data_IF_346407425435
#
_entry.id   IF_346407425435
#
_cell.length_a   1.000
_cell.length_b   1.000
_cell.length_c   1.000
_cell.angle_alpha   90.00
_cell.angle_beta   90.00
_cell.angle_gamma   90.00
#
_symmetry.space_group_name_H-M   'P 1'
#
loop_
_entity.id
_entity.type
_entity.pdbx_description
1 polymer ?
#
# COMPACT_ATOMS: atom_id res chain seq x y z
N UNK A 1 31.46 -41.78 45.64
CA UNK A 1 33.17 -42.30 46.06
C UNK A 1 33.28 -42.13 47.63
N UNK A 2 33.29 -43.26 48.15
CA UNK A 2 34.18 -43.46 49.27
C UNK A 2 35.23 -44.45 48.92
N UNK A 3 36.65 -44.39 49.20
CA UNK A 3 36.74 -44.48 51.32
C UNK A 3 37.80 -44.09 51.04
N UNK A 4 38.54 -44.02 52.69
CA UNK A 4 38.21 -44.90 53.93
C UNK A 4 39.32 -45.19 54.79
N UNK A 5 38.79 -45.75 55.90
CA UNK A 5 39.66 -46.04 56.92
C UNK A 5 40.71 -44.75 57.80
N UNK A 6 40.77 -45.20 59.22
CA UNK A 6 40.23 -46.20 59.82
C UNK A 6 41.36 -46.25 60.99
N UNK A 7 41.23 -46.48 62.13
CA UNK A 7 42.42 -47.27 63.24
C UNK A 7 41.52 -46.95 64.96
N UNK A 8 41.46 -47.78 65.40
CA UNK A 8 41.20 -48.01 66.64
C UNK A 8 42.28 -48.03 67.29
N UNK A 9 42.29 -47.62 68.84
CA UNK A 9 43.44 -48.25 69.67
C UNK A 9 42.96 -48.12 71.09
N UNK A 10 42.61 -48.98 71.74
CA UNK A 10 42.21 -49.12 73.18
C UNK A 10 42.80 -48.47 74.21
N UNK A 11 41.96 -48.06 75.60
CA UNK A 11 42.57 -47.14 77.03
C UNK A 11 43.36 -48.13 77.49
N UNK A 12 44.42 -47.00 77.76
CA UNK A 12 45.46 -47.62 78.62
C UNK A 12 45.55 -46.68 79.96
N UNK A 13 45.34 -47.34 81.31
CA UNK A 13 45.28 -46.71 82.84
C UNK A 13 46.54 -46.06 82.86
N UNK A 14 46.39 -45.01 83.38
CA UNK A 14 47.31 -43.73 84.45
C UNK A 14 48.35 -44.15 84.98
N UNK A 15 49.43 -43.22 84.91
CA UNK A 15 49.61 -42.64 86.08
C UNK A 15 49.70 -41.09 86.65
N UNK A 16 49.64 -40.86 87.90
CA UNK A 16 49.46 -39.54 88.60
C UNK A 16 50.62 -38.94 88.59
N UNK A 17 50.32 -38.22 87.88
CA UNK A 17 51.69 -36.84 87.89
C UNK A 17 51.50 -35.84 88.32
N UNK A 18 52.40 -35.64 89.53
CA UNK A 18 52.02 -34.47 90.12
C UNK A 18 52.03 -32.97 89.64
N UNK A 19 51.65 -32.08 90.58
CA UNK A 19 51.52 -30.73 89.88
C UNK A 19 52.28 -30.11 89.45
N UNK A 20 52.32 -30.44 88.20
CA UNK A 20 53.54 -29.34 87.41
C UNK A 20 53.31 -28.01 87.47
N UNK A 21 54.08 -27.17 88.55
CA UNK A 21 53.80 -25.81 88.89
C UNK A 21 53.58 -25.10 87.15
N UNK A 22 52.38 -24.43 87.77
CA UNK A 22 52.16 -23.37 86.66
C UNK A 22 53.40 -22.56 86.29
N UNK A 23 53.99 -22.60 85.49
CA UNK A 23 55.26 -21.98 85.11
C UNK A 23 53.87 -21.00 84.55
N UNK A 24 53.97 -19.82 84.98
CA UNK A 24 53.94 -18.33 85.16
C UNK A 24 54.48 -17.45 83.75
N UNK A 25 54.13 -18.11 82.87
CA UNK A 25 54.90 -17.55 81.70
C UNK A 25 54.78 -15.73 81.90
N UNK A 26 55.29 -15.59 82.57
CA UNK A 26 55.58 -13.65 82.53
C UNK A 26 56.34 -13.24 81.62
N UNK A 27 55.53 -13.13 80.16
CA UNK A 27 56.02 -12.46 79.24
C UNK A 27 56.66 -11.38 79.94
N UNK A 28 57.97 -11.15 79.63
CA UNK A 28 58.39 -9.39 79.52
C UNK A 28 57.47 -8.51 79.62
N UNK A 29 57.39 -7.36 80.15
CA UNK A 29 56.12 -6.28 79.49
C UNK A 29 56.79 -5.62 78.41
N UNK A 30 58.13 -5.93 77.95
CA UNK A 30 58.50 -5.72 76.78
C UNK A 30 58.10 -6.16 75.31
N UNK A 31 57.80 -7.17 75.40
CA UNK A 31 57.47 -8.66 74.92
C UNK A 31 55.62 -8.04 74.71
N UNK A 32 55.33 -7.94 75.42
CA UNK A 32 54.12 -7.71 75.32
C UNK A 32 53.55 -6.24 74.70
N UNK A 33 54.46 -5.35 74.85
CA UNK A 33 54.17 -4.07 74.10
C UNK A 33 55.05 -4.13 73.38
N UNK A 34 56.10 -4.75 72.74
CA UNK A 34 56.25 -5.27 71.07
C UNK A 34 55.44 -5.82 70.15
N UNK A 35 54.40 -6.95 71.23
CA UNK A 35 53.04 -7.45 70.50
C UNK A 35 52.31 -6.52 69.95
N UNK A 36 51.69 -5.72 71.04
CA UNK A 36 49.98 -4.77 70.93
C UNK A 36 50.84 -3.75 70.06
N UNK A 37 52.66 -3.36 70.18
CA UNK A 37 52.60 -2.50 68.81
C UNK A 37 52.66 -3.30 67.74
N UNK A 38 52.98 -4.13 67.28
CA UNK A 38 52.87 -5.50 66.13
C UNK A 38 51.39 -5.33 65.49
N UNK A 39 50.48 -5.41 66.55
CA UNK A 39 49.40 -5.61 66.59
C UNK A 39 48.49 -4.63 65.83
N UNK A 40 48.82 -3.44 66.33
CA UNK A 40 48.67 -1.80 66.25
C UNK A 40 48.91 -1.67 65.03
N UNK A 41 49.82 -2.23 64.60
CA UNK A 41 50.32 -1.77 62.77
C UNK A 41 49.74 -2.88 61.73
N UNK A 42 50.06 -3.62 62.30
CA UNK A 42 49.14 -4.21 61.63
C UNK A 42 47.41 -4.57 60.99
N UNK A 43 46.53 -3.80 61.72
CA UNK A 43 45.68 -3.17 62.27
C UNK A 43 45.50 -2.01 61.29
N UNK A 44 46.63 -0.76 61.47
CA UNK A 44 46.84 0.32 60.35
C UNK A 44 47.05 -0.35 59.24
N UNK A 45 48.12 -1.14 58.64
CA UNK A 45 48.32 -1.56 57.36
C UNK A 45 46.82 -2.56 56.81
N UNK A 46 46.11 -2.95 57.85
CA UNK A 46 44.75 -3.69 57.31
C UNK A 46 43.77 -2.48 56.70
N UNK A 47 43.79 -1.80 57.81
CA UNK A 47 42.82 -0.28 57.34
C UNK A 47 43.35 -0.10 55.84
N UNK A 48 44.41 0.65 55.84
CA UNK A 48 45.58 1.14 54.55
C UNK A 48 44.60 0.48 53.09
N UNK A 49 44.66 -0.64 53.41
CA UNK A 49 44.48 -2.07 52.24
C UNK A 49 43.05 -2.32 52.01
N UNK A 50 42.18 -1.92 52.78
CA UNK A 50 40.62 -1.65 52.55
C UNK A 50 40.38 -0.52 52.58
N UNK A 51 41.32 0.28 52.51
CA UNK A 51 40.67 2.38 52.14
C UNK A 51 40.90 1.98 50.19
N UNK A 52 42.76 1.49 49.75
CA UNK A 52 43.05 0.96 48.71
C UNK A 52 41.98 0.30 47.76
N UNK A 53 41.63 -0.90 48.32
CA UNK A 53 40.63 -1.72 47.68
C UNK A 53 39.29 -1.08 47.25
N UNK A 54 38.81 -0.04 48.17
CA UNK A 54 37.69 0.87 47.74
C UNK A 54 38.35 1.27 46.58
N UNK A 55 39.05 2.25 46.32
CA UNK A 55 40.04 3.13 45.37
C UNK A 55 39.60 2.11 44.11
N UNK A 56 40.46 0.89 43.97
CA UNK A 56 40.18 0.24 42.70
C UNK A 56 38.78 -0.20 42.08
N UNK A 57 37.85 -0.35 43.43
CA UNK A 57 36.86 -0.75 43.09
C UNK A 57 35.85 0.56 42.45
N UNK A 58 36.10 1.80 42.96
CA UNK A 58 35.92 3.03 42.32
C UNK A 58 36.32 3.21 41.32
N UNK A 59 37.68 3.27 40.70
CA UNK A 59 38.42 2.99 39.55
C UNK A 59 37.80 1.93 38.43
N UNK A 60 37.55 0.70 39.17
CA UNK A 60 37.16 -0.12 38.22
C UNK A 60 35.77 0.01 37.71
N UNK A 61 34.75 1.01 38.69
CA UNK A 61 33.40 0.91 38.52
C UNK A 61 33.15 2.67 37.21
N UNK A 62 34.53 3.14 37.36
CA UNK A 62 34.96 4.14 36.29
C UNK A 62 35.11 3.55 35.18
N UNK A 63 35.99 2.51 34.77
CA UNK A 63 36.43 2.04 33.29
C UNK A 63 35.25 1.39 33.02
N UNK A 64 34.80 0.24 33.90
CA UNK A 64 33.17 -0.06 33.34
C UNK A 64 32.28 0.55 32.68
N UNK A 65 32.36 2.49 33.53
CA UNK A 65 31.38 3.06 32.62
C UNK A 65 31.67 3.61 31.21
N UNK A 66 33.28 4.01 31.08
CA UNK A 66 34.07 4.43 30.00
C UNK A 66 33.99 3.35 28.82
N UNK A 67 33.84 2.02 28.85
CA UNK A 67 33.61 0.99 27.95
C UNK A 67 32.79 1.60 26.71
N UNK A 68 32.79 1.93 25.75
CA UNK A 68 32.70 1.82 24.53
C UNK A 68 30.88 1.37 24.45
N UNK A 69 29.96 1.83 24.47
CA UNK A 69 28.55 1.35 23.81
C UNK A 69 28.38 0.28 23.08
N UNK A 70 28.09 -0.75 23.45
CA UNK A 70 27.66 -1.95 22.42
C UNK A 70 26.79 -1.24 21.37
N UNK A 71 27.96 -1.35 19.78
CA UNK A 71 27.37 -0.85 18.62
C UNK A 71 27.94 0.52 18.02
N UNK A 72 28.50 0.77 18.89
CA UNK A 72 29.13 2.08 18.55
C UNK A 72 30.89 1.73 17.97
N UNK A 73 30.57 1.85 16.89
CA UNK A 73 32.27 1.49 15.98
C UNK A 73 33.12 2.72 16.57
N UNK A 74 33.93 2.92 17.19
CA UNK A 74 34.82 4.31 18.01
C UNK A 74 35.96 4.44 16.50
N UNK A 75 36.61 3.09 16.09
CA UNK A 75 37.33 3.55 15.05
C UNK A 75 36.75 4.41 13.25
N UNK A 76 35.49 3.73 13.13
CA UNK A 76 34.61 4.65 12.08
C UNK A 76 34.46 6.35 12.56
N UNK A 77 34.82 6.43 13.56
CA UNK A 77 33.90 7.86 14.13
C UNK A 77 35.27 8.49 14.44
N UNK A 78 37.03 8.04 14.40
CA UNK A 78 37.97 8.76 14.30
C UNK A 78 38.35 9.03 12.91
N UNK A 79 38.32 8.11 12.20
CA UNK A 79 38.72 8.22 10.39
C UNK A 79 38.22 9.35 10.18
N UNK A 80 36.02 9.51 10.29
CA UNK A 80 35.37 10.52 10.16
C UNK A 80 35.74 12.12 10.79
N UNK A 81 36.60 12.12 12.01
CA UNK A 81 37.22 13.50 12.60
C UNK A 81 38.33 13.78 11.83
N UNK A 82 38.97 12.84 11.67
CA UNK A 82 40.54 13.06 10.86
C UNK A 82 40.10 13.34 9.14
N UNK A 83 39.09 12.54 8.26
CA UNK A 83 38.81 13.43 7.52
C UNK A 83 38.26 14.96 7.34
N UNK A 84 37.32 15.56 8.31
CA UNK A 84 36.87 16.35 8.47
C UNK A 84 37.70 17.60 8.71
N UNK A 85 39.09 17.71 8.86
CA UNK A 85 39.99 18.44 9.82
C UNK A 85 40.98 19.27 8.50
N UNK A 86 40.13 19.91 7.59
CA UNK A 86 40.86 20.53 6.88
C UNK A 86 40.08 22.27 6.88
N UNK A 87 40.46 22.86 7.74
CA UNK A 87 40.07 24.56 7.59
C UNK A 87 39.14 24.87 8.66
N UNK A 88 38.91 25.01 9.94
CA UNK A 88 38.64 25.55 10.66
C UNK A 88 38.17 25.15 12.68
N UNK A 89 38.99 25.56 13.38
CA UNK A 89 38.88 25.02 14.18
C UNK A 89 37.87 25.39 15.45
N UNK A 90 37.60 24.65 16.70
CA UNK A 90 36.42 25.09 17.44
C UNK A 90 35.26 23.97 16.76
N UNK A 91 35.19 23.21 17.53
CA UNK A 91 33.78 22.73 18.03
C UNK A 91 32.35 21.94 17.10
N UNK A 92 32.89 21.28 16.03
CA UNK A 92 32.05 20.20 15.55
C UNK A 92 31.87 19.20 16.26
N UNK A 93 31.06 19.30 17.46
CA UNK A 93 30.40 18.73 17.74
C UNK A 93 29.95 17.40 17.41
N UNK A 94 30.65 16.21 18.09
CA UNK A 94 29.84 14.76 17.37
C UNK A 94 28.64 14.65 17.15
N UNK A 95 27.78 15.89 17.87
CA UNK A 95 26.32 15.89 17.85
C UNK A 95 25.72 16.86 16.78
N UNK A 96 26.27 17.64 15.87
CA UNK A 96 26.09 18.41 15.07
C UNK A 96 26.30 17.92 13.69
N UNK A 97 27.69 16.76 13.72
CA UNK A 97 27.48 16.05 12.58
C UNK A 97 26.46 15.19 12.86
N UNK A 98 26.00 14.70 13.49
CA UNK A 98 25.16 13.45 13.74
C UNK A 98 23.37 14.33 13.03
N UNK A 99 23.15 15.45 13.49
CA UNK A 99 22.11 16.84 13.18
C UNK A 99 22.52 16.73 12.08
N UNK A 100 23.24 16.55 11.16
CA UNK A 100 23.50 17.06 9.69
C UNK A 100 23.18 15.69 9.06
N UNK A 101 23.81 14.89 9.53
CA UNK A 101 23.67 13.64 8.89
C UNK A 101 22.00 13.05 9.38
N UNK A 102 21.40 13.50 10.02
CA UNK A 102 19.94 13.10 10.71
C UNK A 102 19.07 13.62 9.28
N UNK A 103 19.77 14.78 9.27
CA UNK A 103 18.90 16.20 8.85
C UNK A 103 18.83 15.64 7.10
N UNK A 104 20.25 15.37 6.32
CA UNK A 104 20.60 14.77 5.41
C UNK A 104 18.91 13.61 4.95
N UNK A 105 19.26 12.55 5.79
CA UNK A 105 18.56 11.19 5.80
C UNK A 105 17.33 11.93 6.26
N UNK A 106 16.80 12.33 6.83
CA UNK A 106 15.49 13.06 7.04
C UNK A 106 15.10 14.06 6.01
N UNK A 107 15.54 14.97 4.80
CA UNK A 107 15.76 15.10 3.52
C UNK A 107 15.25 14.04 2.90
N UNK A 108 16.13 13.05 2.52
CA UNK A 108 16.24 12.14 1.67
C UNK A 108 14.67 11.09 1.31
N UNK A 109 14.37 10.75 2.83
CA UNK A 109 12.91 9.82 3.25
C UNK A 109 11.87 11.06 2.91
N UNK A 110 12.06 12.22 2.91
CA UNK A 110 10.49 13.08 3.06
C UNK A 110 10.93 13.35 1.50
N UNK A 111 11.60 13.50 0.59
CA UNK A 111 11.62 13.18 -0.82
C UNK A 111 10.98 12.30 -1.45
N UNK A 112 11.67 10.88 -0.63
CA UNK A 112 11.09 9.39 -1.31
C UNK A 112 9.52 9.61 -1.07
N UNK A 113 9.22 10.25 0.08
CA UNK A 113 7.51 9.64 0.59
C UNK A 113 6.87 11.09 -0.53
N UNK A 114 7.42 11.97 -0.85
CA UNK A 114 6.74 12.89 -1.78
C UNK A 114 6.90 12.32 -3.21
N UNK A 115 7.68 11.76 -3.47
CA UNK A 115 7.35 10.77 -4.78
C UNK A 115 6.46 9.84 -4.53
N UNK A 116 6.45 8.78 -3.93
CA UNK A 116 5.47 7.78 -3.46
C UNK A 116 4.33 8.14 -3.62
N UNK A 117 4.12 10.01 -2.51
CA UNK A 117 2.49 10.29 -2.53
C UNK A 117 1.96 10.85 -4.16
N UNK A 118 3.16 11.27 -4.72
CA UNK A 118 2.56 11.85 -6.71
C UNK A 118 2.53 10.27 -7.75
N UNK A 119 3.21 9.15 -6.93
CA UNK A 119 2.92 8.01 -7.69
C UNK A 119 1.36 7.50 -7.56
N UNK A 120 1.21 7.60 -6.23
CA UNK A 120 -0.37 7.15 -5.34
C UNK A 120 -1.28 7.82 -6.03
N UNK A 121 -1.63 9.36 -6.04
CA UNK A 121 -2.29 10.50 -6.53
C UNK A 121 -2.15 10.31 -8.47
N UNK A 122 -1.18 9.74 -8.87
CA UNK A 122 -1.34 9.32 -10.54
C UNK A 122 -1.72 7.78 -10.72
N UNK A 123 -1.65 7.23 -9.96
CA UNK A 123 -2.64 5.87 -9.85
C UNK A 123 -3.95 6.54 -9.16
N UNK A 124 -4.50 6.82 -8.13
CA UNK A 124 -5.70 6.81 -8.14
C UNK A 124 -6.46 7.95 -9.19
N UNK A 125 -5.73 8.69 -10.01
CA UNK A 125 -6.47 9.67 -11.32
C UNK A 125 -6.58 8.42 -12.15
N UNK A 126 -5.61 7.45 -12.36
CA UNK A 126 -6.09 6.99 -13.33
C UNK A 126 -7.45 5.60 -12.98
N UNK A 127 -6.91 5.03 -11.58
CA UNK A 127 -8.50 4.49 -11.56
C UNK A 127 -9.47 5.44 -11.54
N UNK A 128 -9.43 6.58 -11.03
CA UNK A 128 -11.56 7.23 -11.26
C UNK A 128 -11.35 7.48 -12.84
N UNK A 129 -10.05 7.55 -13.70
CA UNK A 129 -10.59 7.29 -14.78
C UNK A 129 -11.40 6.45 -15.86
N UNK A 130 -10.41 4.83 -15.23
CA UNK A 130 -11.10 3.86 -15.46
C UNK A 130 -12.60 3.43 -15.35
N UNK A 131 -12.92 4.33 -13.53
CA UNK A 131 -14.20 4.15 -13.07
C UNK A 131 -14.94 4.52 -14.00
N UNK A 132 -14.53 5.83 -14.16
CA UNK A 132 -15.60 7.00 -15.36
C UNK A 132 -15.86 5.96 -16.58
N UNK A 133 -14.65 4.89 -17.14
CA UNK A 133 -15.25 4.57 -18.32
C UNK A 133 -15.82 3.06 -18.12
N UNK A 134 -15.90 2.96 -17.26
CA UNK A 134 -16.87 1.58 -16.78
C UNK A 134 -17.91 1.78 -16.69
N UNK A 135 -18.28 2.69 -15.70
CA UNK A 135 -19.90 3.57 -16.04
C UNK A 135 -20.21 3.90 -17.30
N UNK A 136 -19.77 4.86 -17.93
CA UNK A 136 -19.92 4.89 -19.39
C UNK A 136 -20.60 3.72 -20.21
N UNK A 137 -19.65 2.59 -20.15
CA UNK A 137 -19.97 1.33 -20.74
C UNK A 137 -20.74 0.54 -20.21
N UNK A 138 -20.87 0.89 -18.87
CA UNK A 138 -22.57 0.30 -18.23
C UNK A 138 -23.70 0.64 -18.38
N UNK A 139 -23.54 2.27 -18.80
CA UNK A 139 -24.98 3.35 -19.33
C UNK A 139 -25.01 2.60 -20.92
N UNK A 140 -23.97 3.06 -21.84
CA UNK A 140 -24.37 2.37 -23.03
C UNK A 140 -24.83 0.96 -22.84
N UNK A 141 -24.38 0.20 -22.11
CA UNK A 141 -24.92 -1.77 -22.21
C UNK A 141 -26.51 -1.42 -21.41
N UNK A 142 -26.56 -0.67 -20.41
CA UNK A 142 -28.17 -0.58 -20.05
C UNK A 142 -28.70 -0.08 -21.22
N UNK A 143 -28.52 1.02 -21.72
CA UNK A 143 -29.01 1.74 -23.17
C UNK A 143 -29.52 0.49 -24.11
N UNK A 144 -28.78 -0.21 -24.23
CA UNK A 144 -28.64 -1.71 -25.49
C UNK A 144 -29.86 -2.66 -24.71
N UNK A 145 -29.48 -3.21 -22.97
CA UNK A 145 -29.92 -3.74 -22.52
C UNK A 145 -31.34 -3.32 -22.17
N UNK A 146 -31.85 -2.26 -22.54
CA UNK A 146 -32.99 -1.85 -22.06
C UNK A 146 -34.58 -2.64 -23.22
N UNK A 147 -35.17 -2.91 -21.91
CA UNK A 147 -36.76 -3.68 -22.70
C UNK A 147 -37.17 -2.77 -24.06
N UNK A 148 -37.08 -1.57 -24.04
CA UNK A 148 -37.53 -0.33 -24.84
C UNK A 148 -36.93 -1.02 -26.85
N UNK A 149 -35.52 -1.02 -26.47
CA UNK A 149 -34.83 -1.18 -27.68
C UNK A 149 -34.92 -2.74 -27.93
N UNK A 150 -34.48 -3.74 -26.79
CA UNK A 150 -34.90 -5.19 -27.01
C UNK A 150 -36.20 -5.28 -27.67
N UNK A 151 -37.06 -4.64 -27.86
CA UNK A 151 -38.66 -5.00 -27.86
C UNK A 151 -38.76 -4.37 -29.70
N UNK A 152 -38.34 -3.19 -29.33
CA UNK A 152 -38.17 -2.67 -30.90
C UNK A 152 -37.19 -3.17 -32.10
N UNK A 153 -36.05 -3.72 -31.34
CA UNK A 153 -35.47 -5.06 -32.37
C UNK A 153 -35.81 -6.25 -32.68
N UNK A 154 -36.56 -6.95 -31.44
CA UNK A 154 -37.91 -7.92 -31.88
C UNK A 154 -39.03 -7.52 -32.73
N UNK A 155 -39.65 -6.46 -32.17
CA UNK A 155 -40.32 -6.33 -33.52
C UNK A 155 -39.47 -5.65 -35.39
N UNK A 156 -38.76 -5.39 -35.15
CA UNK A 156 -37.94 -5.27 -36.60
C UNK A 156 -37.59 -6.39 -36.78
N UNK A 157 -37.36 -7.87 -36.21
CA UNK A 157 -36.79 -9.22 -36.62
C UNK A 157 -38.08 -9.31 -36.86
N UNK A 158 -39.40 -9.93 -36.45
CA UNK A 158 -40.37 -10.20 -36.79
C UNK A 158 -41.08 -9.46 -37.58
N UNK A 159 -40.92 -7.89 -38.54
CA UNK A 159 -41.11 -7.87 -39.77
C UNK A 159 -40.46 -7.84 -40.78
N UNK A 160 -38.97 -8.06 -40.59
CA UNK A 160 -38.57 -8.24 -41.34
C UNK A 160 -38.95 -10.31 -42.12
N UNK A 161 -39.03 -10.97 -40.53
CA UNK A 161 -39.23 -12.36 -41.67
C UNK A 161 -40.67 -11.84 -42.03
N UNK A 162 -41.82 -11.10 -41.57
CA UNK A 162 -43.32 -11.25 -42.32
C UNK A 162 -42.25 -10.66 -43.47
N UNK A 163 -41.93 -9.82 -44.04
CA UNK A 163 -41.85 -9.15 -44.97
C UNK A 163 -40.63 -10.08 -46.13
N UNK A 164 -39.83 -11.13 -45.82
CA UNK A 164 -39.52 -12.42 -46.68
C UNK A 164 -40.38 -13.40 -47.38
N UNK A 165 -41.66 -12.65 -47.62
CA UNK A 165 -42.73 -13.44 -48.54
C UNK A 165 -43.15 -12.61 -49.56
N UNK A 166 -43.03 -11.01 -49.19
CA UNK A 166 -43.86 -10.28 -50.52
C UNK A 166 -42.70 -8.97 -51.11
N UNK A 167 -41.96 -9.52 -51.91
CA UNK A 167 -41.26 -8.60 -52.60
C UNK A 167 -42.43 -7.41 -53.14
N UNK A 168 -42.80 -6.19 -52.75
CA UNK A 168 -43.37 -5.25 -53.19
C UNK A 168 -43.27 -4.00 -51.95
N UNK A 169 -42.53 -2.46 -52.87
CA UNK A 169 -42.17 -1.62 -52.20
C UNK A 169 -42.73 -1.08 -50.51
N UNK A 170 -42.64 -1.31 -49.87
CA UNK A 170 -42.61 0.07 -48.56
C UNK A 170 -41.23 0.38 -47.56
N UNK A 171 -40.36 1.52 -48.42
CA UNK A 171 -39.72 2.33 -47.40
C UNK A 171 -40.27 2.79 -46.51
N UNK A 172 -40.57 2.46 -44.97
CA UNK A 172 -40.72 2.87 -44.24
C UNK A 172 -39.65 3.53 -43.78
N UNK A 173 -39.50 5.18 -44.18
CA UNK A 173 -38.47 6.11 -44.25
C UNK A 173 -39.50 6.91 -42.05
N UNK A 174 -38.28 6.72 -41.37
CA UNK A 174 -38.71 7.62 -40.27
C UNK A 174 -38.50 9.22 -40.63
N UNK A 175 -40.13 9.38 -39.78
CA UNK A 175 -40.71 10.19 -40.23
C UNK A 175 -40.13 11.87 -40.56
N UNK A 176 -40.01 12.45 -41.66
CA UNK A 176 -39.32 13.83 -41.60
C UNK A 176 -39.79 14.49 -40.72
N UNK A 177 -40.37 14.61 -39.98
CA UNK A 177 -40.91 15.59 -38.86
C UNK A 177 -40.05 15.04 -37.20
N UNK A 178 -39.97 13.58 -37.29
CA UNK A 178 -39.13 13.33 -36.14
C UNK A 178 -37.83 13.53 -36.27
N UNK A 179 -37.20 13.82 -37.37
CA UNK A 179 -35.75 13.62 -37.70
C UNK A 179 -35.42 15.53 -37.90
N UNK A 180 -36.81 16.03 -38.03
CA UNK A 180 -36.65 17.94 -37.58
C UNK A 180 -36.65 18.26 -36.36
N UNK A 181 -37.58 17.37 -35.72
CA UNK A 181 -37.75 17.41 -34.17
C UNK A 181 -36.36 17.51 -33.52
N UNK A 182 -35.96 16.04 -33.58
CA UNK A 182 -34.69 15.93 -32.88
C UNK A 182 -33.69 16.86 -33.68
N UNK A 183 -33.10 17.28 -34.56
CA UNK A 183 -32.28 18.10 -35.10
C UNK A 183 -32.50 19.65 -34.46
N UNK A 184 -33.89 20.05 -34.12
CA UNK A 184 -34.52 21.45 -33.64
C UNK A 184 -33.53 21.19 -32.56
N UNK A 185 -33.70 20.14 -31.32
CA UNK A 185 -33.39 19.90 -29.86
C UNK A 185 -31.96 20.00 -30.21
N UNK A 186 -31.26 19.29 -30.64
CA UNK A 186 -30.15 19.28 -31.18
C UNK A 186 -28.81 20.70 -31.42
N UNK A 187 -29.80 21.77 -31.67
CA UNK A 187 -29.59 22.63 -32.37
C UNK A 187 -29.50 23.78 -31.10
N UNK A 188 -30.97 23.55 -30.25
CA UNK A 188 -30.90 24.38 -29.11
C UNK A 188 -30.02 24.17 -27.84
N UNK A 189 -29.83 22.74 -27.87
CA UNK A 189 -28.64 22.35 -27.21
C UNK A 189 -27.29 22.68 -27.04
N UNK A 190 -26.71 22.50 -28.73
CA UNK A 190 -25.75 23.36 -28.97
C UNK A 190 -25.60 24.72 -28.92
N UNK A 191 -26.61 25.38 -28.96
CA UNK A 191 -26.75 26.71 -28.91
C UNK A 191 -26.62 27.18 -27.23
N UNK A 192 -26.89 26.44 -26.69
CA UNK A 192 -26.87 26.90 -24.83
C UNK A 192 -25.43 26.09 -24.50
N UNK A 193 -25.06 25.37 -24.89
CA UNK A 193 -23.32 24.56 -24.84
C UNK A 193 -22.47 26.34 -25.37
N UNK A 194 -22.85 26.36 -26.83
CA UNK A 194 -22.34 27.74 -27.17
C UNK A 194 -22.11 28.97 -26.14
N UNK A 195 -23.25 29.19 -25.69
CA UNK A 195 -23.23 30.62 -24.81
C UNK A 195 -22.68 30.30 -23.38
N UNK A 196 -23.00 28.78 -22.43
CA UNK A 196 -21.90 28.67 -21.73
C UNK A 196 -20.60 28.56 -21.66
N UNK A 197 -20.25 27.97 -23.08
CA UNK A 197 -18.79 28.29 -23.40
C UNK A 197 -18.10 29.60 -23.54
N UNK A 198 -19.06 30.24 -24.24
CA UNK A 198 -18.63 32.12 -23.96
C UNK A 198 -18.48 32.64 -22.78
N UNK A 199 -19.86 32.00 -22.02
CA UNK A 199 -19.63 32.92 -20.59
C UNK A 199 -18.10 32.41 -19.58
N UNK A 200 -18.12 30.93 -19.55
CA UNK A 200 -17.12 30.43 -19.02
C UNK A 200 -16.04 31.23 -19.48
N UNK A 201 -15.67 31.37 -20.85
CA UNK A 201 -14.71 32.49 -21.43
C UNK A 201 -14.33 33.64 -21.12
N UNK A 202 -15.42 33.99 -21.12
CA UNK A 202 -15.84 35.95 -20.45
C UNK A 202 -15.25 35.94 -18.82
N UNK A 203 -15.53 34.47 -17.72
CA UNK A 203 -15.12 34.31 -16.43
C UNK A 203 -13.84 34.34 -16.09
N UNK A 204 -12.77 33.57 -17.32
CA UNK A 204 -11.53 33.31 -17.38
C UNK A 204 -11.02 34.19 -17.89
N UNK A 205 -11.35 35.43 -18.51
CA UNK A 205 -10.72 36.26 -18.89
C UNK A 205 -10.94 37.77 -17.60
N UNK A 206 -12.07 37.30 -16.95
CA UNK A 206 -12.35 38.28 -15.63
C UNK A 206 -11.20 38.02 -14.57
N UNK A 207 -10.86 36.98 -14.33
CA UNK A 207 -10.27 36.09 -13.42
C UNK A 207 -8.69 35.90 -13.96
N UNK A 208 -8.49 35.84 -15.38
CA UNK A 208 -7.04 36.51 -15.56
C UNK A 208 -6.50 38.02 -15.46
N UNK A 209 -7.23 38.89 -15.68
CA UNK A 209 -7.41 40.17 -15.55
C UNK A 209 -7.16 40.63 -13.65
N UNK A 210 -8.24 39.53 -12.79
CA UNK A 210 -8.22 40.23 -11.61
C UNK A 210 -6.59 39.54 -11.15
N UNK A 211 -6.09 38.61 -11.55
CA UNK A 211 -4.93 38.00 -11.19
C UNK A 211 -3.88 38.71 -11.59
N UNK A 212 -3.97 39.26 -12.79
CA UNK A 212 -2.92 40.10 -13.13
C UNK A 212 -3.03 41.58 -12.00
N UNK A 213 -4.30 41.98 -11.98
CA UNK A 213 -3.56 43.03 -10.56
C UNK A 213 -3.71 42.82 -9.31
N UNK A 214 -3.98 41.36 -8.69
CA UNK A 214 -3.77 41.36 -7.86
C UNK A 214 -1.99 40.76 -7.46
N UNK A 215 -1.27 40.10 -8.86
CA UNK A 215 0.11 40.64 -9.24
C UNK A 215 0.61 41.44 -9.17
N UNK A 216 0.05 42.97 -9.68
CA UNK A 216 0.45 43.73 -9.62
C UNK A 216 0.75 45.12 -8.02
N UNK A 217 -0.37 44.34 -8.07
CA UNK A 217 -0.80 45.08 -6.30
C UNK A 217 0.35 44.36 -5.31
N UNK A 218 0.48 43.28 -5.82
CA UNK A 218 1.37 42.21 -4.70
C UNK A 218 2.66 42.71 -5.34
N UNK A 219 3.13 42.75 -6.29
CA UNK A 219 4.61 43.60 -6.81
C UNK A 219 4.54 44.89 -6.07
N UNK A 220 3.55 45.81 -6.31
CA UNK A 220 3.60 47.23 -5.35
C UNK A 220 3.75 46.97 -3.90
N UNK A 221 3.34 46.18 -3.13
CA UNK A 221 3.32 45.72 -1.60
C UNK A 221 4.84 45.35 -1.43
N UNK A 222 5.24 44.19 -2.27
CA UNK A 222 6.55 43.77 -1.63
C UNK A 222 7.71 44.15 -2.64
N UNK A 223 7.65 44.86 -3.36
CA UNK A 223 8.67 45.61 -3.93
C UNK A 223 9.23 44.49 -5.00
N UNK A 224 9.49 45.10 -6.16
CA UNK A 224 10.05 44.26 -7.50
C UNK A 224 11.17 43.68 -7.22
N UNK A 225 11.68 42.43 -7.57
CA UNK A 225 12.37 41.63 -7.53
C UNK A 225 12.90 40.00 -7.18
N UNK A 226 13.78 39.55 -6.79
CA UNK A 226 13.60 37.76 -6.44
C UNK A 226 12.69 37.50 -4.83
N UNK A 227 12.46 38.33 -4.87
CA UNK A 227 11.81 38.49 -3.24
C UNK A 227 9.86 37.76 -3.75
N UNK A 228 9.39 38.46 -4.62
CA UNK A 228 8.38 38.14 -4.99
C UNK A 228 8.60 36.87 -6.09
N UNK A 229 9.25 37.02 -6.59
CA UNK A 229 9.27 35.02 -7.00
C UNK A 229 9.70 34.05 -6.23
N UNK A 230 10.52 34.67 -5.28
CA UNK A 230 10.38 33.80 -3.78
C UNK A 230 9.46 33.51 -3.57
N UNK A 231 8.61 34.41 -3.06
CA UNK A 231 7.22 34.51 -2.44
C UNK A 231 6.38 33.88 -3.11
N UNK A 232 5.96 33.96 -4.71
CA UNK A 232 5.44 32.71 -4.90
C UNK A 232 5.74 31.45 -5.50
N UNK A 233 6.74 31.33 -5.10
CA UNK A 233 7.69 29.70 -5.22
C UNK A 233 7.66 29.40 -4.15
N UNK A 234 7.10 30.05 -3.31
CA UNK A 234 7.22 29.35 -1.46
C UNK A 234 8.77 29.26 -0.60
N UNK A 235 9.82 29.72 -1.06
CA UNK A 235 11.00 29.25 -1.26
C UNK A 235 11.79 30.41 -0.19
N UNK A 236 10.77 31.88 -0.34
CA UNK A 236 11.16 33.04 0.74
C UNK A 236 10.46 33.10 2.49
N UNK A 237 9.13 32.62 2.39
CA UNK A 237 8.84 32.53 3.79
C UNK A 237 9.75 32.07 4.78
N UNK A 238 10.31 31.13 5.13
CA UNK A 238 11.59 30.68 5.49
C UNK A 238 12.26 31.53 6.26
N UNK A 239 13.09 32.15 5.18
CA UNK A 239 14.18 33.17 5.71
C UNK A 239 13.34 34.56 6.20
N UNK A 240 12.77 34.95 6.30
CA UNK A 240 11.54 35.76 6.72
C UNK A 240 10.78 35.69 8.29
N UNK A 241 10.58 34.91 8.25
CA UNK A 241 9.69 34.05 9.35
C UNK A 241 10.85 33.94 10.38
N UNK A 242 12.51 33.79 9.65
CA UNK A 242 13.69 33.28 10.80
C UNK A 242 14.31 34.62 10.80
N UNK A 243 13.90 35.85 9.92
CA UNK A 243 14.74 37.08 10.73
C UNK A 243 13.34 38.26 11.31
N UNK A 244 12.24 37.67 11.40
CA UNK A 244 11.31 38.71 12.13
C UNK A 244 11.70 37.43 13.95
N UNK A 245 11.73 36.39 13.92
CA UNK A 245 12.02 35.82 15.03
C UNK A 245 13.78 36.02 15.88
N UNK A 246 14.33 36.35 14.75
CA UNK A 246 15.86 36.67 15.42
C UNK A 246 16.04 37.94 15.71
N UNK A 247 15.16 38.98 15.12
CA UNK A 247 15.03 40.47 15.15
C UNK A 247 13.93 40.39 17.10
N UNK A 248 13.11 39.75 16.79
CA UNK A 248 12.40 39.80 17.87
C UNK A 248 13.30 39.40 19.42
N UNK A 249 14.01 37.91 18.82
CA UNK A 249 15.16 37.28 20.26
C UNK A 249 16.03 38.47 20.13
N UNK A 250 16.35 39.36 19.59
CA UNK A 250 17.31 40.66 19.62
C UNK A 250 16.63 41.46 20.32
N UNK A 251 15.46 42.03 19.91
CA UNK A 251 14.52 43.05 20.79
C UNK A 251 14.52 42.54 22.25
N UNK A 252 14.11 41.69 22.20
CA UNK A 252 13.66 40.41 24.04
C UNK A 252 15.09 40.79 24.52
N UNK A 253 16.05 40.41 23.90
CA UNK A 253 17.56 40.51 24.47
C UNK A 253 17.93 41.92 24.81
N UNK A 254 17.67 42.95 24.07
CA UNK A 254 18.02 43.92 24.39
C UNK A 254 17.08 44.88 25.35
N UNK A 255 15.50 44.74 25.49
CA UNK A 255 14.93 44.93 26.60
C UNK A 255 14.99 44.03 27.80
N UNK A 256 15.62 42.95 27.88
CA UNK A 256 16.70 42.59 29.12
C UNK A 256 17.61 43.48 29.46
N UNK A 257 18.52 43.52 28.77
CA UNK A 257 19.76 44.40 29.04
C UNK A 257 19.58 45.98 29.23
N UNK A 258 18.54 46.14 28.58
CA UNK A 258 17.91 47.67 29.23
C UNK A 258 17.18 47.33 31.02
N UNK A 259 16.38 46.60 30.60
CA UNK A 259 15.99 46.31 32.45
C UNK A 259 17.20 45.93 32.99
N UNK A 260 18.10 45.27 33.28
CA UNK A 260 19.06 44.89 34.26
C UNK A 260 20.17 46.04 34.20
N UNK A 261 20.45 46.29 32.80
CA UNK A 261 21.43 48.16 32.61
C UNK A 261 20.96 49.03 33.72
N UNK A 262 19.66 48.96 33.77
CA UNK A 262 19.50 50.55 34.48
C UNK A 262 19.82 50.28 36.23
N UNK A 263 20.88 50.66 36.46
CA UNK A 263 21.25 50.75 37.97
C UNK A 263 20.38 51.54 38.20
N UNK A 264 19.62 51.80 39.51
CA UNK A 264 19.72 52.53 40.55
C UNK A 264 18.67 52.18 41.81
N UNK A 265 18.56 51.73 43.00
CA UNK A 265 18.36 51.82 44.26
C UNK A 265 18.27 50.49 45.06
N UNK A 266 19.02 49.90 45.59
CA UNK A 266 18.98 48.82 46.65
C UNK A 266 18.18 49.42 47.87
N UNK A 267 17.16 49.19 47.91
CA UNK A 267 16.20 49.73 49.32
C UNK A 267 14.90 48.64 49.60
N UNK A 268 15.69 47.67 50.10
CA UNK A 268 14.39 46.86 51.45
C UNK A 268 12.94 46.81 51.16
N UNK A 269 12.93 45.46 50.58
CA UNK A 269 11.76 44.46 51.16
C UNK A 269 11.36 43.35 50.49
N UNK A 270 12.15 42.89 51.14
CA UNK A 270 12.38 41.05 50.36
C UNK A 270 11.81 40.29 51.71
N UNK A 271 10.52 40.17 52.21
CA UNK A 271 9.95 39.10 53.28
C UNK A 271 8.79 38.70 52.65
N UNK A 272 7.88 39.47 51.79
CA UNK A 272 6.61 38.42 51.37
C UNK A 272 6.45 38.64 50.28
N UNK A 273 7.45 38.29 49.34
CA UNK A 273 7.33 37.43 48.12
C UNK A 273 7.39 35.93 47.76
N UNK A 274 8.24 35.83 48.96
CA UNK A 274 8.03 34.23 49.02
C UNK A 274 6.60 33.20 49.40
N UNK A 275 5.70 34.28 49.49
CA UNK A 275 4.58 33.21 49.58
C UNK A 275 3.93 33.57 47.96
N UNK A 276 4.12 34.97 47.50
CA UNK A 276 3.45 34.88 45.85
C UNK A 276 4.78 34.11 45.55
N UNK A 277 5.21 33.90 45.31
CA UNK A 277 6.37 32.96 44.70
C UNK A 277 5.93 31.70 44.40
N UNK A 278 5.50 31.00 45.10
CA UNK A 278 5.16 29.81 45.03
C UNK A 278 3.43 29.62 44.74
N UNK A 279 2.68 30.70 45.00
CA UNK A 279 1.26 31.09 43.87
C UNK A 279 1.58 30.80 42.30
N UNK A 280 2.20 31.77 41.89
CA UNK A 280 2.87 31.60 40.41
C UNK A 280 3.52 30.21 40.30
N UNK A 281 4.40 30.02 40.96
CA UNK A 281 5.01 28.61 40.22
C UNK A 281 3.96 27.03 40.50
N UNK A 282 2.77 27.08 41.42
CA UNK A 282 1.97 26.71 41.59
C UNK A 282 0.87 26.64 40.46
N UNK A 283 0.86 27.97 39.99
CA UNK A 283 -0.24 28.40 39.15
C UNK A 283 0.75 27.64 37.29
N UNK A 284 1.82 27.86 37.51
CA UNK A 284 2.30 27.54 36.26
C UNK A 284 2.50 25.95 36.28
N UNK A 285 2.98 25.55 36.93
CA UNK A 285 2.37 23.61 37.42
C UNK A 285 1.34 23.49 36.94
N UNK A 286 0.60 23.94 37.55
CA UNK A 286 -1.74 23.70 36.88
C UNK A 286 -1.53 24.10 35.76
N UNK A 287 -1.24 25.02 34.97
CA UNK A 287 -1.34 25.50 33.32
C UNK A 287 -0.58 24.36 32.73
N UNK A 288 0.58 24.14 33.19
CA UNK A 288 1.79 23.29 32.24
C UNK A 288 1.21 21.75 32.64
N UNK A 289 0.58 21.33 33.58
CA UNK A 289 -0.12 19.90 33.53
C UNK A 289 -1.89 20.48 33.00
N UNK A 290 -2.47 21.07 32.76
CA UNK A 290 -3.51 21.08 31.76
C UNK A 290 -3.12 21.17 29.92
N UNK A 291 -1.96 21.68 29.98
CA UNK A 291 -1.29 22.04 28.41
C UNK A 291 -0.81 20.26 28.49
N UNK A 292 -0.37 19.41 29.05
CA UNK A 292 0.02 18.02 28.84
C UNK A 292 -1.14 17.23 28.78
N UNK A 293 -2.18 17.20 29.59
CA UNK A 293 -3.54 16.61 29.31
C UNK A 293 -4.37 17.37 28.46
N UNK A 294 -4.61 18.50 27.81
CA UNK A 294 -4.66 18.61 26.36
C UNK A 294 -4.40 18.14 25.73
N UNK A 295 -2.86 18.22 25.48
CA UNK A 295 -1.91 17.17 24.25
C UNK A 295 -2.35 16.00 24.13
N UNK A 296 -2.34 15.35 25.62
CA UNK A 296 -2.45 13.77 25.15
C UNK A 296 -3.65 13.61 25.26
N UNK A 297 -4.88 14.05 25.18
CA UNK A 297 -6.34 13.71 24.81
C UNK A 297 -6.16 14.39 23.21
N UNK A 298 -5.63 15.24 23.11
CA UNK A 298 -5.13 15.13 21.04
C UNK A 298 -5.05 14.58 20.58
N UNK A 299 -3.69 13.91 21.01
CA UNK A 299 -2.82 13.08 20.86
C UNK A 299 -3.27 11.30 20.88
N UNK A 300 -4.48 11.02 21.98
CA UNK A 300 -5.44 9.90 21.67
C UNK A 300 -6.26 10.05 20.62
N UNK A 301 -7.26 11.39 20.29
CA UNK A 301 -7.83 11.42 19.37
C UNK A 301 -7.26 11.21 18.24
N UNK A 302 -5.73 12.11 18.07
CA UNK A 302 -5.50 11.51 16.76
C UNK A 302 -5.26 9.91 16.25
N UNK A 303 -4.51 9.33 17.56
CA UNK A 303 -4.65 7.70 17.32
C UNK A 303 -5.64 7.02 17.24
N UNK A 304 -6.79 7.85 17.54
CA UNK A 304 -7.92 6.87 17.50
C UNK A 304 -8.89 7.01 15.90
N UNK A 305 -8.31 8.30 15.50
CA UNK A 305 -8.82 8.69 13.90
C UNK A 305 -7.49 7.74 12.36
N UNK A 306 -6.62 7.87 13.38
CA UNK A 306 -5.32 7.02 12.14
C UNK A 306 -5.80 5.65 12.36
N UNK A 307 -6.65 5.32 13.58
CA UNK A 307 -6.60 3.85 13.65
C UNK A 307 -7.98 3.50 12.44
N UNK A 308 -9.28 4.80 13.06
CA UNK A 308 -10.11 4.39 12.08
C UNK A 308 -10.02 4.40 10.66
N UNK A 309 -9.10 5.52 10.19
CA UNK A 309 -8.32 5.29 8.51
C UNK A 309 -8.00 4.58 7.96
N UNK A 310 -7.15 3.48 9.06
CA UNK A 310 -6.29 2.70 8.85
C UNK A 310 -7.62 1.53 8.52
N UNK A 311 -8.80 1.13 9.16
CA UNK A 311 -10.19 0.52 8.68
C UNK A 311 -10.37 0.53 8.42
N UNK A 312 -10.64 1.36 7.57
CA UNK A 312 -11.75 1.96 6.52
C UNK A 312 -10.81 1.81 5.23
N UNK A 313 -9.59 1.94 5.37
CA UNK A 313 -8.34 1.58 4.03
C UNK A 313 -8.45 0.77 4.08
N UNK A 314 -8.42 -0.65 4.93
CA UNK A 314 -8.22 -1.76 4.66
C UNK A 314 -9.72 -2.69 4.67
N UNK A 315 -10.80 -2.03 4.86
CA UNK A 315 -12.32 -2.39 4.54
C UNK A 315 -12.19 -1.88 2.69
N UNK A 316 -12.17 -0.97 2.36
CA UNK A 316 -11.74 -0.36 1.01
C UNK A 316 -11.41 -1.60 0.21
N UNK A 317 -10.15 -1.74 0.58
CA UNK A 317 -9.18 -2.57 -0.57
C UNK A 317 -10.05 -3.88 -0.02
N UNK A 318 -10.09 -4.69 1.05
CA UNK A 318 -11.08 -5.85 0.52
C UNK A 318 -12.23 -5.86 -0.13
N UNK A 319 -13.12 -4.58 -0.45
CA UNK A 319 -14.62 -4.42 -1.55
C UNK A 319 -13.69 -4.17 -2.84
N UNK A 320 -12.68 -3.30 -2.49
CA UNK A 320 -11.99 -3.71 -4.50
C UNK A 320 -11.66 -4.67 -4.94
N UNK A 321 -10.71 -5.50 -4.23
CA UNK A 321 -10.69 -7.24 -4.75
C UNK A 321 -11.70 -7.96 -4.67
N UNK A 322 -12.94 -7.91 -3.67
CA UNK A 322 -14.12 -8.87 -4.35
C UNK A 322 -14.52 -8.38 -5.91
N UNK A 323 -14.73 -6.89 -5.85
CA UNK A 323 -15.11 -6.35 -7.13
C UNK A 323 -14.11 -6.78 -8.42
N UNK A 324 -12.88 -6.98 -7.86
CA UNK A 324 -11.76 -7.31 -9.08
C UNK A 324 -11.69 -8.98 -9.49
N UNK A 325 -12.65 -9.46 -8.50
CA UNK A 325 -12.79 -10.96 -8.78
C UNK A 325 -13.84 -11.30 -9.44
N UNK A 326 -14.61 -10.55 -9.24
CA UNK A 326 -16.05 -10.73 -9.56
C UNK A 326 -16.35 -9.95 -10.99
N UNK A 327 -15.18 -9.40 -11.20
CA UNK A 327 -14.78 -8.27 -12.70
C UNK A 327 -14.29 -9.66 -13.70
N UNK A 328 -13.29 -10.57 -13.27
CA UNK A 328 -12.54 -11.44 -13.89
C UNK A 328 -13.07 -12.60 -14.39
N UNK A 329 -13.64 -13.44 -12.85
CA UNK A 329 -14.90 -14.09 -13.22
C UNK A 329 -15.78 -14.11 -14.58
N UNK A 330 -16.60 -12.51 -14.53
CA UNK A 330 -17.11 -12.06 -15.58
C UNK A 330 -17.05 -12.05 -16.84
N UNK A 331 -15.45 -11.50 -16.93
CA UNK A 331 -14.43 -11.64 -17.97
C UNK A 331 -14.57 -13.25 -18.51
N UNK A 332 -14.19 -14.03 -17.58
CA UNK A 332 -13.71 -15.17 -18.62
C UNK A 332 -15.32 -15.56 -18.82
N UNK A 333 -16.46 -15.61 -18.42
CA UNK A 333 -17.85 -15.55 -18.83
C UNK A 333 -17.84 -15.07 -20.05
N UNK A 334 -17.86 -13.96 -20.08
CA UNK A 334 -17.45 -13.21 -21.35
C UNK A 334 -17.26 -13.84 -22.98
N UNK A 335 -16.09 -13.91 -22.59
CA UNK A 335 -14.53 -14.74 -23.42
C UNK A 335 -15.88 -16.16 -23.90
N UNK A 336 -15.78 -17.17 -22.66
CA UNK A 336 -16.86 -17.75 -22.82
C UNK A 336 -17.80 -18.40 -23.80
N UNK A 337 -18.96 -17.39 -23.47
CA UNK A 337 -20.18 -17.21 -24.27
C UNK A 337 -19.78 -16.66 -25.98
N UNK A 338 -19.00 -15.85 -25.93
CA UNK A 338 -18.01 -15.68 -27.20
C UNK A 338 -17.73 -16.34 -28.19
N UNK A 339 -17.21 -16.96 -27.41
CA UNK A 339 -16.35 -18.56 -27.81
C UNK A 339 -17.51 -19.56 -28.44
N UNK A 340 -18.77 -19.82 -27.49
CA UNK A 340 -19.69 -20.45 -28.00
C UNK A 340 -20.92 -19.71 -28.83
N UNK A 341 -20.90 -18.46 -29.00
CA UNK A 341 -21.57 -17.99 -30.21
C UNK A 341 -20.86 -18.24 -31.59
N UNK A 342 -19.40 -17.99 -31.41
CA UNK A 342 -18.64 -18.37 -32.95
C UNK A 342 -18.90 -19.81 -33.00
N UNK A 343 -18.89 -20.62 -32.51
CA UNK A 343 -19.01 -21.91 -32.89
C UNK A 343 -20.43 -22.38 -32.95
N UNK A 344 -21.33 -21.54 -33.15
CA UNK A 344 -22.58 -21.77 -33.29
C UNK A 344 -22.73 -21.10 -34.80
N UNK A 345 -22.29 -19.84 -35.00
CA UNK A 345 -21.84 -19.07 -36.13
C UNK A 345 -21.12 -20.22 -36.95
N UNK A 346 -20.07 -20.75 -36.82
CA UNK A 346 -19.40 -21.52 -37.86
C UNK A 346 -20.10 -22.40 -38.06
N UNK A 347 -21.09 -23.24 -37.37
CA UNK A 347 -22.45 -24.43 -37.43
C UNK A 347 -23.20 -23.52 -38.58
N UNK A 348 -23.64 -22.55 -38.21
CA UNK A 348 -24.46 -22.14 -39.36
C UNK A 348 -23.84 -22.10 -40.40
N UNK A 349 -22.72 -21.44 -40.66
CA UNK A 349 -22.29 -21.26 -41.86
C UNK A 349 -22.37 -22.73 -42.70
N UNK A 350 -21.84 -23.69 -41.89
CA UNK A 350 -21.61 -25.05 -42.73
C UNK A 350 -23.20 -26.03 -42.46
N UNK A 351 -24.37 -25.45 -42.07
CA UNK A 351 -25.46 -26.15 -42.14
C UNK A 351 -26.09 -25.13 -43.65
N UNK A 352 -25.46 -24.05 -43.71
CA UNK A 352 -26.19 -23.04 -45.04
C UNK A 352 -25.77 -23.62 -45.92
N UNK A 353 -23.83 -23.89 -45.84
CA UNK A 353 -23.66 -24.74 -47.14
C UNK A 353 -23.90 -26.20 -47.63
N UNK A 354 -24.55 -26.88 -46.80
CA UNK A 354 -24.81 -28.24 -46.48
C UNK A 354 -26.54 -28.03 -47.43
N UNK A 355 -27.36 -27.07 -47.17
CA UNK A 355 -28.44 -26.29 -47.64
C UNK A 355 -28.55 -26.24 -49.04
N UNK A 356 -27.19 -25.33 -49.18
CA UNK A 356 -27.28 -25.03 -50.83
C UNK A 356 -26.39 -26.48 -51.29
N UNK A 357 -25.68 -27.21 -51.40
CA UNK A 357 -25.40 -28.45 -51.56
C UNK A 357 -26.67 -29.68 -52.01
N UNK A 358 -27.85 -29.52 -50.54
CA UNK A 358 -28.82 -29.91 -51.15
C UNK A 358 -29.85 -29.35 -51.74
N UNK A 359 -30.12 -28.08 -52.02
CA UNK A 359 -30.59 -27.55 -52.87
C UNK A 359 -30.60 -27.57 -54.79
N UNK A 360 -28.90 -27.32 -54.86
CA UNK A 360 -28.54 -27.73 -55.60
C UNK A 360 -28.60 -29.29 -56.30
N UNK A 361 -28.86 -30.38 -55.46
CA UNK A 361 -29.45 -31.34 -55.71
C UNK A 361 -30.74 -31.38 -56.23
N UNK A 362 -31.51 -31.06 -55.72
CA UNK A 362 -32.81 -30.91 -55.49
C UNK A 362 -33.32 -30.27 -57.10
N UNK A 363 -32.21 -28.89 -57.12
CA UNK A 363 -32.37 -28.73 -58.58
C UNK A 363 -32.01 -29.67 -59.62
N UNK A 364 -30.98 -30.54 -59.40
CA UNK A 364 -30.51 -31.34 -60.84
C UNK A 364 -31.44 -32.49 -60.65
N UNK A 365 -32.02 -32.81 -59.90
CA UNK A 365 -32.88 -34.45 -59.90
C UNK A 365 -33.88 -33.78 -60.55
N UNK A 366 -34.70 -32.42 -59.93
CA UNK A 366 -35.65 -31.56 -60.58
C UNK A 366 -35.23 -31.55 -62.29
N UNK A 367 -34.32 -31.32 -62.83
CA UNK A 367 -34.00 -30.93 -64.08
C UNK A 367 -33.82 -32.22 -64.69
N UNK A 368 -33.49 -33.27 -64.12
CA UNK A 368 -33.67 -34.51 -64.84
C UNK A 368 -34.93 -34.91 -65.07
N UNK A 369 -35.63 -35.02 -64.09
CA UNK A 369 -37.01 -35.43 -64.07
C UNK A 369 -37.71 -34.40 -64.99
N UNK A 370 -37.73 -33.21 -64.95
CA UNK A 370 -38.37 -32.34 -65.81
C UNK A 370 -37.87 -32.48 -67.78
N UNK A 371 -36.70 -33.16 -67.93
CA UNK A 371 -36.44 -33.68 -68.90
C UNK A 371 -37.10 -35.37 -69.39
N UNK A 372 -36.97 -35.98 -68.00
CA UNK A 372 -37.82 -36.60 -68.45
C UNK A 372 -39.94 -36.80 -68.66
N UNK A 373 -40.51 -35.78 -68.58
CA UNK A 373 -41.71 -35.75 -68.28
C UNK A 373 -42.23 -34.85 -70.00
N UNK A 374 -41.67 -34.58 -70.71
CA UNK A 374 -42.19 -34.86 -72.33
C UNK A 374 -42.13 -36.12 -72.87
N UNK A 375 -43.17 -36.30 -73.51
CA UNK A 375 -43.68 -37.64 -73.90
C UNK A 375 -44.22 -39.07 -72.99
N UNK A 376 -44.71 -39.15 -72.46
CA UNK A 376 -45.53 -40.65 -72.53
C UNK A 376 -47.09 -40.74 -72.07
N UNK A 377 -47.92 -40.17 -73.52
CA UNK A 377 -49.36 -40.68 -73.27
C UNK A 377 -49.26 -42.34 -73.69
N UNK A 378 -49.74 -42.91 -73.26
CA UNK A 378 -50.58 -44.72 -73.35
C UNK A 378 -49.17 -45.12 -73.49
N UNK A 379 -49.52 -46.40 -72.16
CA UNK A 379 -49.95 -47.82 -72.52
C UNK A 379 -49.62 -48.86 -71.37
N UNK A 380 -51.12 -49.38 -71.08
CA UNK A 380 -50.96 -50.71 -70.56
C UNK A 380 -50.09 -51.02 -69.57
N UNK A 381 -50.23 -51.26 -67.70
CA UNK A 381 -50.40 -52.98 -67.50
C UNK A 381 -49.87 -54.03 -67.45
N UNK A 382 -49.18 -54.01 -66.04
CA UNK A 382 -48.93 -55.41 -65.84
C UNK A 382 -47.29 -56.46 -66.31
N UNK A 383 -46.73 -56.79 -65.09
CA UNK A 383 -45.78 -57.65 -64.76
C UNK A 383 -44.60 -57.33 -64.56
N UNK A 384 -44.08 -57.52 -63.29
CA UNK A 384 -43.49 -58.87 -62.82
C UNK A 384 -42.39 -58.78 -62.90
N UNK A 385 -41.58 -59.10 -61.78
CA UNK A 385 -39.83 -59.98 -62.09
C UNK A 385 -38.83 -59.80 -62.50
N UNK A 386 -37.82 -59.37 -61.73
CA UNK A 386 -36.36 -59.68 -61.33
C UNK A 386 -35.56 -58.90 -62.59
N UNK A 387 -33.91 -58.45 -62.28
CA UNK A 387 -32.44 -59.19 -62.75
C UNK A 387 -31.85 -58.78 -63.32
N UNK A 388 -30.86 -58.01 -62.95
CA UNK A 388 -29.68 -58.34 -63.21
C UNK A 388 -29.08 -57.08 -64.15
N UNK A 389 -27.78 -56.38 -63.45
CA UNK A 389 -26.74 -55.94 -64.30
C UNK A 389 -26.54 -54.94 -64.58
N UNK A 390 -25.36 -53.89 -63.98
CA UNK A 390 -24.17 -53.58 -64.88
C UNK A 390 -24.15 -52.25 -64.03
N UNK A 391 -23.04 -52.39 -63.28
CA UNK A 391 -22.40 -51.62 -62.56
C UNK A 391 -20.74 -50.77 -64.03
N UNK A 392 -21.08 -49.44 -64.08
CA UNK A 392 -19.45 -49.23 -64.76
C UNK A 392 -19.09 -47.95 -63.72
N UNK A 393 -17.75 -48.67 -63.45
CA UNK A 393 -16.57 -47.44 -62.98
C UNK A 393 -17.09 -45.63 -63.61
N UNK A 394 -16.75 -45.16 -62.36
CA UNK A 394 -17.10 -43.47 -62.94
C UNK A 394 -16.35 -42.68 -61.62
N UNK A 395 -14.86 -42.38 -61.99
CA UNK A 395 -14.24 -40.96 -61.32
C UNK A 395 -14.38 -40.42 -59.66
N UNK A 396 -13.09 -40.86 -59.40
CA UNK A 396 -12.84 -40.09 -58.15
C UNK A 396 -12.13 -38.34 -58.51
N UNK A 397 -12.64 -37.44 -57.84
CA UNK A 397 -12.56 -36.28 -57.88
C UNK A 397 -12.92 -35.68 -56.51
N UNK A 398 -11.65 -35.80 -55.31
CA UNK A 398 -11.61 -35.64 -54.14
C UNK A 398 -11.49 -34.16 -54.28
N UNK A 399 -12.75 -33.58 -53.19
CA UNK A 399 -12.51 -32.39 -52.58
C UNK A 399 -11.91 -32.37 -51.35
N UNK A 400 -11.14 -31.52 -50.68
CA UNK A 400 -9.87 -32.04 -50.12
C UNK A 400 -11.05 -31.47 -48.23
N UNK A 401 -11.29 -32.80 -48.33
CA UNK A 401 -11.45 -33.02 -46.53
C UNK A 401 -10.28 -32.38 -45.78
N UNK A 402 -10.85 -31.34 -44.62
CA UNK A 402 -9.80 -30.98 -43.56
C UNK A 402 -9.95 -31.87 -42.40
N UNK A 403 -9.51 -33.36 -42.89
CA UNK A 403 -9.23 -34.36 -41.78
C UNK A 403 -7.98 -34.01 -40.69
N UNK A 404 -7.82 -33.05 -40.08
CA UNK A 404 -6.86 -32.87 -39.09
C UNK A 404 -5.95 -34.45 -38.78
N UNK A 405 -5.01 -34.83 -38.51
CA UNK A 405 -4.39 -36.08 -38.78
C UNK A 405 -4.96 -36.50 -37.62
N UNK A 406 -5.26 -38.01 -37.46
CA UNK A 406 -5.21 -38.63 -35.95
C UNK A 406 -4.43 -38.07 -35.38
N UNK A 407 -3.15 -38.01 -35.70
CA UNK A 407 -1.90 -37.45 -34.38
C UNK A 407 -1.90 -36.29 -34.19
N UNK A 408 -2.82 -35.27 -35.14
CA UNK A 408 -3.26 -34.14 -34.65
C UNK A 408 -4.25 -33.90 -33.49
N UNK A 409 -5.68 -34.79 -33.62
CA UNK A 409 -6.23 -35.16 -32.34
C UNK A 409 -5.39 -35.43 -31.64
N UNK A 410 -4.64 -36.42 -31.22
CA UNK A 410 -3.72 -37.32 -30.46
C UNK A 410 -3.33 -36.16 -29.35
N UNK A 411 -2.16 -35.67 -30.33
CA UNK A 411 -1.58 -33.96 -29.49
C UNK A 411 -2.53 -33.46 -29.04
N UNK A 412 -3.63 -33.00 -29.31
CA UNK A 412 -4.52 -31.91 -29.11
C UNK A 412 -5.25 -32.71 -27.61
N UNK A 413 -5.35 -33.58 -27.63
CA UNK A 413 -6.45 -34.43 -26.83
C UNK A 413 -4.78 -34.24 -25.50
N UNK A 414 -3.98 -34.75 -25.53
CA UNK A 414 -2.66 -34.44 -24.59
C UNK A 414 -2.54 -33.41 -24.11
N UNK A 415 -2.77 -32.04 -25.10
CA UNK A 415 -2.17 -30.52 -24.59
C UNK A 415 -3.76 -30.22 -23.46
N UNK A 416 -4.68 -30.94 -24.03
CA UNK A 416 -6.35 -30.48 -23.19
C UNK A 416 -5.88 -31.76 -21.78
N UNK A 417 -5.56 -32.62 -22.25
CA UNK A 417 -5.18 -33.32 -20.55
C UNK A 417 -4.01 -32.37 -19.53
N UNK A 418 -3.24 -31.49 -20.42
CA UNK A 418 -2.34 -31.19 -19.64
C UNK A 418 -3.05 -29.55 -19.51
N UNK A 419 -3.72 -28.95 -19.73
CA UNK A 419 -4.62 -27.67 -19.28
C UNK A 419 -5.49 -28.11 -18.19
N UNK A 420 -6.21 -29.07 -18.53
CA UNK A 420 -7.22 -30.17 -17.08
C UNK A 420 -6.01 -30.11 -15.75
N UNK A 421 -5.05 -30.73 -15.84
CA UNK A 421 -4.41 -31.31 -14.81
C UNK A 421 -3.31 -29.56 -13.97
N UNK A 422 -2.93 -28.87 -14.92
CA UNK A 422 -2.55 -27.60 -14.22
C UNK A 422 -3.62 -26.98 -13.69
N UNK A 423 -5.26 -27.07 -14.18
CA UNK A 423 -6.43 -26.39 -13.87
C UNK A 423 -6.53 -26.94 -12.57
N UNK A 424 -6.69 -28.54 -12.29
CA UNK A 424 -6.63 -29.27 -11.11
C UNK A 424 -5.61 -28.56 -9.67
N UNK A 425 -4.40 -28.31 -10.32
CA UNK A 425 -3.20 -27.78 -9.56
C UNK A 425 -3.25 -26.38 -9.01
N UNK A 426 -4.14 -25.07 -9.92
CA UNK A 426 -4.36 -24.06 -9.51
C UNK A 426 -5.91 -24.10 -8.78
N UNK A 427 -6.75 -24.99 -8.65
CA UNK A 427 -8.16 -25.05 -7.47
C UNK A 427 -7.62 -25.65 -6.73
N UNK A 428 -6.55 -26.78 -6.10
CA UNK A 428 -5.88 -27.33 -4.88
C UNK A 428 -5.28 -26.19 -4.15
N UNK A 429 -4.63 -25.64 -5.04
CA UNK A 429 -3.89 -24.29 -4.37
C UNK A 429 -4.90 -23.19 -3.77
N UNK A 430 -5.84 -22.82 -4.57
CA UNK A 430 -7.04 -22.12 -3.77
C UNK A 430 -7.59 -22.53 -2.95
N UNK A 431 -8.13 -24.16 -2.90
CA UNK A 431 -8.57 -24.63 -1.84
C UNK A 431 -7.75 -24.63 -0.56
N UNK A 432 -6.46 -24.91 -0.53
CA UNK A 432 -5.66 -24.42 0.78
C UNK A 432 -5.57 -22.98 1.18
N UNK A 433 -5.67 -22.34 0.18
CA UNK A 433 -5.66 -20.97 0.65
C UNK A 433 -7.25 -20.62 1.24
N UNK A 434 -7.74 -21.05 0.93
CA UNK A 434 -9.23 -20.61 1.52
C UNK A 434 -9.67 -21.39 2.31
N UNK A 435 -8.95 -22.60 3.03
CA UNK A 435 -8.81 -23.36 4.57
C UNK A 435 -8.15 -23.06 5.16
N UNK A 436 -7.20 -22.19 4.56
CA UNK A 436 -5.90 -21.06 5.92
C UNK A 436 -6.83 -20.00 6.16
N UNK A 437 -7.28 -19.11 5.19
CA UNK A 437 -8.25 -18.13 5.93
C UNK A 437 -9.67 -18.87 6.49
N UNK A 438 -10.09 -19.56 6.20
CA UNK A 438 -11.13 -20.19 6.88
C UNK A 438 -10.97 -20.36 8.66
N UNK A 439 -9.77 -21.06 8.83
CA UNK A 439 -9.00 -21.54 10.02
C UNK A 439 -8.65 -19.95 10.54
N UNK A 440 -7.81 -19.57 10.30
CA UNK A 440 -7.23 -18.11 10.74
C UNK A 440 -8.66 -16.91 11.42
N UNK A 441 -10.21 -17.26 10.10
CA UNK A 441 -11.06 -16.78 10.69
C UNK A 441 -11.81 -17.09 11.74
N UNK A 442 -11.41 -18.34 11.95
CA UNK A 442 -12.39 -19.09 13.31
C UNK A 442 -11.68 -18.43 14.73
N UNK A 443 -10.12 -18.73 14.13
CA UNK A 443 -9.55 -18.09 15.29
C UNK A 443 -9.57 -16.75 15.60
N UNK A 444 -10.04 -15.79 14.71
CA UNK A 444 -10.41 -14.33 15.26
C UNK A 444 -11.98 -14.41 15.69
N UNK A 445 -12.56 -15.33 15.39
CA UNK A 445 -13.50 -15.04 16.03
C UNK A 445 -14.00 -15.59 17.11
N UNK A 446 -13.16 -16.73 17.31
CA UNK A 446 -12.82 -17.32 18.99
C UNK A 446 -12.17 -15.98 19.81
N UNK A 447 -11.07 -15.35 19.48
CA UNK A 447 -10.73 -14.55 20.34
C UNK A 447 -11.41 -13.41 20.47
N UNK A 448 -12.09 -13.16 19.45
CA UNK A 448 -13.21 -12.02 20.01
C UNK A 448 -14.46 -12.30 21.16
N UNK A 449 -14.57 -13.52 21.54
CA UNK A 449 -15.54 -14.44 21.93
C UNK A 449 -15.22 -14.44 23.63
N UNK A 450 -13.74 -14.70 23.31
CA UNK A 450 -13.13 -14.92 24.60
C UNK A 450 -12.91 -13.88 25.30
#
# INVERSE_FOLDING_TARGET
GSPGSGASGSPRRSPRRSPRKRSDFCFSEQEVNAVTAAHQQNQALVAELSAKTRQIETLEALVAALKPLPGMDVAKYREMLESAGDGHGEDLDVRDAKIVELSKKMRGVNVALQRERDRSRAAARQVAGKDAEIELLREQLDAVASPAVRNKLRHMQTEARRRGSSIEADASIVSPAEVVEQAQKAMKDAAAVRSQNDELKHKLEVQRIENNQLNTTLKREIGDGDLFNAAIAGEGWRGRAQQITLLKTKVKRLERELRNGGHGSPGTQNFQRSRDAKDVDARAEAHVKSISTARQALLASQREEIAQLKAEQKESRQRLDAARSRLSTAQTDAARLRGQMKVMIDKADTDDSLIQELREQLSQTRRAAGMGGGSIALALGSTGGSSSGASPKAASHGAPRSSKSNDDLRAEIERLKKLTKRQGDVIDRQERTISGLRSELHDVQAHVRG
#
